data_IF_553684889183
#
_entry.id   IF_553684889183
#
_cell.length_a   1.000
_cell.length_b   1.000
_cell.length_c   1.000
_cell.angle_alpha   90.00
_cell.angle_beta   90.00
_cell.angle_gamma   90.00
#
_symmetry.space_group_name_H-M   'P 1'
#
loop_
_entity.id
_entity.type
_entity.pdbx_description
1 polymer ?
#
# COMPACT_ATOMS: atom_id res chain seq x y z
N UNK A 1 -0.05 23.63 6.24
CA UNK A 1 0.60 22.38 6.90
C UNK A 1 1.32 21.57 6.23
N UNK A 2 2.32 20.92 6.79
CA UNK A 2 3.48 20.22 5.99
C UNK A 2 2.50 18.72 6.51
N UNK A 3 1.89 18.18 5.08
CA UNK A 3 2.03 17.15 4.95
C UNK A 3 3.17 16.04 5.24
N UNK A 4 2.92 15.13 6.35
CA UNK A 4 4.27 14.31 6.54
C UNK A 4 3.69 12.67 5.52
N UNK A 5 4.99 12.75 5.19
CA UNK A 5 4.85 11.82 3.75
C UNK A 5 6.13 11.10 4.48
N UNK A 6 6.09 9.66 3.89
CA UNK A 6 7.04 8.66 4.37
C UNK A 6 6.60 7.62 2.99
N UNK A 7 8.73 7.62 2.64
CA UNK A 7 8.42 6.89 1.06
C UNK A 7 9.01 5.57 1.48
N UNK A 8 8.63 4.92 1.07
CA UNK A 8 8.68 3.01 1.56
C UNK A 8 9.80 3.03 0.32
N UNK A 9 11.04 1.44 0.05
CA UNK A 9 11.45 0.94 -0.55
C UNK A 9 11.00 -0.20 -0.91
N UNK A 10 10.25 -0.75 -1.91
CA UNK A 10 9.41 -2.07 -2.08
C UNK A 10 10.46 -2.86 -2.84
N UNK A 11 10.11 -3.78 -3.26
CA UNK A 11 11.24 -5.10 -4.20
C UNK A 11 9.31 -5.64 -4.67
N UNK A 12 9.67 -5.60 -5.85
CA UNK A 12 8.58 -6.15 -7.09
C UNK A 12 8.78 -7.97 -6.70
N UNK A 13 7.56 -8.90 -6.63
CA UNK A 13 8.09 -10.11 -6.56
C UNK A 13 7.97 -10.77 -7.89
N UNK A 14 7.51 -9.70 -8.74
CA UNK A 14 7.38 -10.11 -10.26
C UNK A 14 8.51 -9.97 -11.13
N UNK A 15 9.23 -8.74 -11.22
CA UNK A 15 10.04 -8.87 -11.73
C UNK A 15 11.61 -8.03 -11.18
N UNK A 16 11.43 -8.26 -9.46
CA UNK A 16 12.42 -8.33 -8.96
C UNK A 16 13.32 -7.15 -8.45
N UNK A 17 12.91 -5.74 -9.68
CA UNK A 17 13.19 -4.58 -9.54
C UNK A 17 12.51 -4.06 -8.15
N UNK A 18 13.49 -3.15 -7.88
CA UNK A 18 13.09 -2.20 -6.37
C UNK A 18 12.48 -0.84 -6.88
N UNK A 19 11.57 -0.55 -6.64
CA UNK A 19 11.06 0.92 -6.59
C UNK A 19 10.27 1.53 -5.16
N UNK A 20 10.44 2.85 -5.31
CA UNK A 20 9.72 3.61 -4.45
C UNK A 20 8.38 4.25 -4.62
N UNK A 21 7.73 4.41 -2.98
CA UNK A 21 6.25 4.43 -3.15
C UNK A 21 6.37 5.40 -1.65
N UNK A 22 5.47 6.49 -2.15
CA UNK A 22 5.53 7.35 -1.01
C UNK A 22 3.75 7.59 -0.72
N UNK A 23 3.51 7.51 0.67
CA UNK A 23 2.39 7.78 1.36
C UNK A 23 2.36 8.90 2.29
N UNK A 24 1.36 9.09 1.91
CA UNK A 24 0.85 10.23 3.20
C UNK A 24 0.53 10.12 4.49
N UNK A 25 0.75 10.28 5.78
CA UNK A 25 0.25 9.82 7.19
C UNK A 25 -1.06 10.16 7.08
N UNK A 26 -1.85 9.35 6.76
CA UNK A 26 -3.52 9.03 7.47
C UNK A 26 -4.16 9.42 8.36
N UNK A 27 -3.09 8.51 9.16
CA UNK A 27 -3.93 8.35 10.52
C UNK A 27 -2.18 8.68 11.63
N UNK A 28 -2.39 9.66 12.36
CA UNK A 28 -0.88 9.59 13.29
C UNK A 28 -1.37 8.58 14.60
N UNK A 29 -2.00 8.64 15.27
CA UNK A 29 -2.97 6.99 16.07
C UNK A 29 -3.10 6.09 15.78
N UNK A 30 -3.00 5.58 14.47
CA UNK A 30 -2.90 4.62 13.73
C UNK A 30 -2.10 3.38 14.24
N UNK A 31 -2.35 2.54 15.09
CA UNK A 31 -0.75 1.30 15.57
C UNK A 31 -1.04 0.49 14.46
N UNK A 32 0.20 -0.30 14.70
CA UNK A 32 -0.11 -1.77 13.88
C UNK A 32 0.27 -1.38 12.45
N UNK A 33 0.64 -2.57 11.30
CA UNK A 33 1.00 -2.93 10.01
C UNK A 33 -0.38 -3.36 9.58
N UNK A 34 -0.65 -2.60 8.04
CA UNK A 34 -1.74 -3.37 7.34
C UNK A 34 -1.20 -3.49 5.87
N UNK A 35 -1.89 -3.96 5.03
CA UNK A 35 -1.80 -4.21 3.49
C UNK A 35 -1.69 -3.40 2.79
N UNK A 36 -1.23 -3.15 1.67
CA UNK A 36 -1.56 -2.50 0.77
C UNK A 36 -1.00 -2.58 -0.37
N UNK A 37 -1.58 -2.32 -1.60
CA UNK A 37 -1.49 -2.68 -3.12
C UNK A 37 -1.01 -1.59 -3.95
N UNK A 38 -0.35 -2.02 -3.74
CA UNK A 38 1.38 -0.60 -5.05
C UNK A 38 0.90 -1.59 -6.49
N UNK A 39 0.57 -0.57 -7.59
CA UNK A 39 1.87 -0.96 -8.84
C UNK A 39 2.84 -0.95 -8.68
N UNK A 40 3.52 -1.68 -9.38
CA UNK A 40 5.28 -1.77 -10.03
C UNK A 40 5.37 -0.68 -11.13
N UNK A 41 6.03 0.20 -10.70
CA UNK A 41 6.54 1.09 -12.09
C UNK A 41 7.60 0.48 -13.25
N UNK A 42 7.97 -1.02 -13.26
CA UNK A 42 8.46 -1.52 -14.25
C UNK A 42 8.10 -2.43 -14.74
N UNK A 43 7.21 -3.20 -14.36
CA UNK A 43 5.90 -4.19 -14.56
C UNK A 43 5.20 -4.00 -14.75
N UNK A 44 4.33 -3.02 -14.21
CA UNK A 44 2.51 -2.80 -14.13
C UNK A 44 1.77 -3.68 -13.05
N UNK A 45 2.69 -4.50 -13.18
CA UNK A 45 1.69 -5.96 -11.84
C UNK A 45 1.37 -4.70 -10.63
N UNK A 46 0.66 -5.59 -9.97
CA UNK A 46 -0.02 -5.33 -8.84
C UNK A 46 1.15 -5.94 -7.19
N UNK A 47 1.50 -5.50 -6.26
CA UNK A 47 2.16 -6.14 -5.76
C UNK A 47 1.75 -5.54 -4.33
N UNK A 48 1.73 -6.88 -3.24
CA UNK A 48 1.24 -6.31 -1.72
C UNK A 48 2.43 -6.30 -0.86
N UNK A 49 2.14 -5.02 -0.06
CA UNK A 49 3.10 -4.49 0.64
C UNK A 49 2.31 -4.62 2.18
N UNK A 50 3.51 -4.83 3.15
CA UNK A 50 2.88 -4.13 4.50
C UNK A 50 3.41 -2.89 5.02
N UNK A 51 2.71 -2.05 5.52
CA UNK A 51 3.29 -1.03 6.04
C UNK A 51 2.35 -0.25 7.04
N UNK A 52 3.03 0.63 8.20
CA UNK A 52 2.54 1.24 9.15
C UNK A 52 1.38 1.43 8.97
N UNK A 53 -0.06 1.34 9.54
CA UNK A 53 -1.12 2.02 9.31
C UNK A 53 -1.80 3.03 9.48
N UNK A 54 -0.60 3.84 10.26
CA UNK A 54 -0.63 5.07 10.10
C UNK A 54 -0.72 5.90 8.74
N UNK A 55 -0.31 5.23 7.28
CA UNK A 55 0.14 6.03 6.22
C UNK A 55 -0.87 5.35 5.38
N UNK A 56 -2.00 4.20 5.85
CA UNK A 56 -3.04 3.36 5.18
C UNK A 56 -4.37 4.44 5.20
N UNK A 57 -4.79 5.39 3.89
CA UNK A 57 -5.86 5.76 4.20
C UNK A 57 -7.09 4.71 4.15
N UNK A 58 -8.19 5.21 4.39
CA UNK A 58 -9.74 4.59 4.76
C UNK A 58 -9.72 3.95 3.13
N UNK A 59 -9.77 4.85 2.55
CA UNK A 59 -10.02 4.59 1.08
C UNK A 59 -9.05 3.57 0.57
N UNK A 60 -7.84 3.67 0.77
CA UNK A 60 -6.94 2.67 -0.07
C UNK A 60 -7.11 1.01 -0.02
N UNK A 61 -7.75 0.78 1.37
CA UNK A 61 -8.30 -0.84 1.87
C UNK A 61 -9.49 -0.63 0.98
N UNK A 62 -10.09 -0.27 0.58
CA UNK A 62 -11.43 -0.41 -0.74
C UNK A 62 -11.43 -0.71 -1.67
N UNK A 63 -10.01 -0.65 -2.74
CA UNK A 63 -9.45 -0.92 -3.79
C UNK A 63 -8.78 -2.18 -4.03
N UNK A 64 -8.30 -2.41 -2.74
CA UNK A 64 -7.88 -3.74 -2.36
C UNK A 64 -8.58 -5.04 -1.97
N UNK A 65 -9.89 -4.75 -1.95
CA UNK A 65 -10.69 -6.18 -1.30
C UNK A 65 -11.88 -5.86 -3.04
N UNK A 66 -11.75 -6.77 -4.01
CA UNK A 66 -12.40 -6.98 -4.95
C UNK A 66 -12.91 -8.08 -3.75
N UNK A 67 -14.00 -7.74 -3.25
CA UNK A 67 -15.04 -8.38 -2.35
C UNK A 67 -15.22 -10.24 -3.63
N UNK A 68 -14.78 -10.78 -3.23
CA UNK A 68 -14.92 -12.21 -3.75
C UNK A 68 -15.94 -12.71 -2.96
N UNK A 69 -17.06 -12.37 -4.40
CA UNK A 69 -18.39 -13.11 -3.73
C UNK A 69 -17.96 -14.64 -2.90
N UNK A 70 -18.49 -14.60 -1.72
CA UNK A 70 -18.52 -16.13 -0.88
C UNK A 70 -20.12 -17.15 -1.91
N UNK A 71 -20.32 -17.13 -3.20
CA UNK A 71 -20.73 -17.96 -3.76
C UNK A 71 -21.12 -19.58 -2.63
N UNK A 72 -22.57 -19.46 -2.24
CA UNK A 72 -22.91 -20.94 -1.42
C UNK A 72 -24.13 -20.77 -1.44
#
# INVERSE_FOLDING_TARGET
MSEQQKTFKVRCAHCHEPFHVRFPLARADAEGEGKVVVTCLYCSQNVIITIPRSYIAEEALLRGIESIPAEG
#
